data_IF_842989509759
#
_entry.id   IF_842989509759
#
_cell.length_a   1.000
_cell.length_b   1.000
_cell.length_c   1.000
_cell.angle_alpha   90.00
_cell.angle_beta   90.00
_cell.angle_gamma   90.00
#
_symmetry.space_group_name_H-M   'P 1'
#
loop_
_entity.id
_entity.type
_entity.pdbx_description
1 polymer ?
#
# COMPACT_ATOMS: atom_id res chain seq x y z
N UNK A 1 -14.59 -2.40 -17.36
CA UNK A 1 -13.46 -1.56 -16.76
C UNK A 1 -14.14 -0.98 -16.02
N UNK A 2 -13.71 -1.26 -14.90
CA UNK A 2 -14.31 -0.01 -13.68
C UNK A 2 -13.48 1.25 -13.71
N UNK A 3 -14.85 2.40 -13.45
CA UNK A 3 -13.77 3.35 -13.89
C UNK A 3 -13.86 4.33 -12.36
N UNK A 4 -13.21 5.12 -12.08
CA UNK A 4 -13.84 6.15 -10.72
C UNK A 4 -15.21 6.39 -10.27
N UNK A 5 -15.58 6.33 -11.35
CA UNK A 5 -16.89 7.01 -11.49
C UNK A 5 -18.15 5.39 -10.98
N UNK A 6 -17.42 4.34 -10.40
CA UNK A 6 -17.66 3.53 -10.11
C UNK A 6 -17.92 3.00 -9.11
N UNK A 7 -17.62 4.42 -8.20
CA UNK A 7 -16.85 4.57 -6.64
C UNK A 7 -17.52 5.57 -5.56
N UNK A 8 -17.97 5.75 -4.72
CA UNK A 8 -18.33 7.04 -4.13
C UNK A 8 -16.85 7.63 -3.56
N UNK A 9 -17.02 8.83 -3.10
CA UNK A 9 -16.09 9.60 -2.94
C UNK A 9 -15.02 8.88 -1.81
N UNK A 10 -15.92 8.42 -0.88
CA UNK A 10 -15.53 7.86 0.14
C UNK A 10 -14.66 6.34 0.21
N UNK A 11 -15.66 5.21 -0.75
CA UNK A 11 -14.80 4.51 -1.18
C UNK A 11 -13.33 4.63 -2.09
N UNK A 12 -13.58 5.56 -2.93
CA UNK A 12 -12.13 5.94 -4.00
C UNK A 12 -11.26 6.58 -2.65
N UNK A 13 -11.17 6.88 -1.67
CA UNK A 13 -10.67 7.65 -0.79
C UNK A 13 -9.75 6.72 -0.34
N UNK A 14 -10.36 5.65 0.07
CA UNK A 14 -10.09 4.63 0.89
C UNK A 14 -8.71 3.41 -0.21
N UNK A 15 -9.49 3.22 -1.41
CA UNK A 15 -8.62 2.65 -2.41
C UNK A 15 -7.64 3.49 -2.62
N UNK A 16 -7.56 4.83 -2.62
CA UNK A 16 -6.11 5.58 -2.63
C UNK A 16 -5.33 5.85 -1.58
N UNK A 17 -5.99 5.64 -0.42
CA UNK A 17 -5.29 5.89 0.66
C UNK A 17 -4.73 4.39 1.09
N UNK A 18 -4.74 3.69 1.00
CA UNK A 18 -4.39 2.14 1.16
C UNK A 18 -2.79 2.16 0.91
N UNK A 19 -2.87 1.80 -0.48
CA UNK A 19 -0.79 1.95 -0.52
C UNK A 19 -0.09 3.03 0.29
N UNK A 20 -0.75 3.79 0.56
CA UNK A 20 0.39 5.16 1.94
C UNK A 20 0.65 4.30 2.58
N UNK A 21 -0.60 4.06 3.69
CA UNK A 21 -0.82 3.36 4.79
C UNK A 21 -0.32 2.21 5.02
N UNK A 22 -0.56 1.34 3.75
CA UNK A 22 0.71 -0.03 4.08
C UNK A 22 2.23 0.53 3.74
N UNK A 23 3.01 1.62 3.27
CA UNK A 23 4.44 1.96 3.53
C UNK A 23 4.55 2.27 4.97
N UNK A 24 3.54 2.99 4.98
CA UNK A 24 3.80 3.19 6.95
C UNK A 24 4.11 2.06 7.47
N UNK A 25 3.38 0.99 7.33
CA UNK A 25 3.23 -0.09 8.05
C UNK A 25 4.47 -0.42 7.78
N UNK A 26 5.01 -0.47 6.50
CA UNK A 26 6.30 -1.49 6.13
C UNK A 26 7.48 -0.80 7.16
N UNK A 27 7.12 0.77 7.12
CA UNK A 27 8.31 1.29 7.25
C UNK A 27 8.24 1.17 9.18
N UNK A 28 7.47 1.10 9.69
CA UNK A 28 7.28 1.12 11.16
C UNK A 28 8.13 -0.14 11.58
N UNK A 29 7.50 -1.47 10.75
CA UNK A 29 7.54 -2.82 11.10
C UNK A 29 8.97 -2.88 11.50
N UNK A 30 10.04 -2.27 10.83
CA UNK A 30 11.64 -2.68 11.14
C UNK A 30 11.98 -2.02 12.20
N UNK A 31 11.43 -1.01 12.68
CA UNK A 31 12.05 -0.11 13.79
C UNK A 31 12.13 0.99 12.99
N UNK A 32 12.25 1.54 11.81
CA UNK A 32 12.53 2.32 10.97
C UNK A 32 11.82 3.53 11.70
N UNK A 33 12.75 4.60 11.47
CA UNK A 33 11.88 6.24 11.91
C UNK A 33 11.13 6.81 11.24
N UNK A 34 9.77 6.96 11.51
CA UNK A 34 9.16 7.78 10.01
C UNK A 34 9.73 8.55 9.04
N UNK A 35 10.10 9.55 10.21
CA UNK A 35 10.51 10.65 9.36
C UNK A 35 12.03 10.59 8.45
N UNK A 36 12.58 9.70 8.55
CA UNK A 36 13.77 9.20 8.18
C UNK A 36 13.51 8.92 6.46
N UNK A 37 12.56 7.69 6.94
CA UNK A 37 11.52 7.09 5.63
C UNK A 37 10.80 7.80 4.81
N UNK A 38 10.48 9.30 4.92
CA UNK A 38 9.43 9.83 4.22
C UNK A 38 10.03 9.76 2.70
N UNK A 39 11.15 10.02 2.32
CA UNK A 39 11.73 10.46 1.45
C UNK A 39 11.89 9.01 0.49
N UNK A 40 11.66 8.21 0.87
CA UNK A 40 11.61 7.09 0.38
C UNK A 40 10.07 6.54 0.23
N UNK A 41 9.37 6.76 0.56
CA UNK A 41 7.97 6.32 0.54
C UNK A 41 7.64 7.64 -0.73
N UNK A 42 7.88 8.72 -0.44
CA UNK A 42 7.82 9.82 -1.37
C UNK A 42 8.14 9.49 -3.12
N UNK A 43 9.34 9.04 -2.80
CA UNK A 43 9.96 8.25 -4.11
C UNK A 43 9.14 7.39 -4.82
N UNK A 44 8.94 6.22 -3.76
CA UNK A 44 7.89 5.15 -4.54
C UNK A 44 6.67 6.24 -5.10
N UNK A 45 6.22 6.50 -4.06
CA UNK A 45 5.00 6.88 -4.44
C UNK A 45 4.90 8.31 -6.15
N UNK A 46 6.26 8.83 -6.23
CA UNK A 46 6.34 9.60 -7.83
C UNK A 46 6.68 9.00 -8.46
N UNK A 47 6.92 7.45 -8.28
CA UNK A 47 7.37 6.49 -9.73
C UNK A 47 6.92 5.22 -9.77
N UNK A 48 5.34 5.68 -9.80
CA UNK A 48 4.28 4.33 -9.45
C UNK A 48 3.69 3.79 -11.04
N UNK A 49 4.45 4.42 -11.90
CA UNK A 49 4.48 4.35 -13.33
C UNK A 49 5.19 3.39 -13.70
N UNK A 50 6.32 2.83 -13.00
CA UNK A 50 7.52 2.10 -12.97
C UNK A 50 6.72 0.36 -12.83
N UNK A 51 5.32 0.19 -12.24
CA UNK A 51 4.23 -0.47 -12.05
C UNK A 51 4.06 -0.99 -13.45
N UNK A 52 3.75 -0.60 -14.11
CA UNK A 52 3.22 -0.69 -15.53
C UNK A 52 1.60 -0.94 -15.74
N UNK A 53 0.25 -0.26 -14.95
CA UNK A 53 -0.91 -0.77 -14.90
C UNK A 53 -1.46 -0.86 -15.96
N UNK A 54 -2.76 -1.86 -16.10
CA UNK A 54 -2.97 -2.68 -17.31
C UNK A 54 -4.58 -2.20 -16.89
N UNK A 55 -4.98 -2.01 -15.63
CA UNK A 55 -6.23 -1.30 -15.99
C UNK A 55 -6.71 0.02 -15.26
N UNK A 56 -7.57 0.51 -15.53
CA UNK A 56 -8.11 1.93 -15.70
C UNK A 56 -8.12 1.88 -13.95
N UNK A 57 -8.38 1.26 -13.19
CA UNK A 57 -8.68 1.13 -11.43
C UNK A 57 -7.39 1.83 -11.02
N UNK A 58 -6.22 1.11 -11.41
CA UNK A 58 -5.09 1.06 -11.36
C UNK A 58 -4.35 1.78 -11.31
N UNK A 59 -4.38 2.49 -12.77
CA UNK A 59 -4.07 3.65 -13.44
C UNK A 59 -4.54 4.75 -12.68
N UNK A 60 -5.66 5.04 -12.51
CA UNK A 60 -6.51 6.05 -11.73
C UNK A 60 -5.67 6.46 -9.78
N UNK A 61 -5.89 5.31 -9.38
CA UNK A 61 -4.88 5.05 -8.34
C UNK A 61 -3.99 5.38 -8.20
N UNK A 62 -2.72 4.96 -9.12
CA UNK A 62 -1.01 5.22 -9.27
C UNK A 62 -1.09 6.57 -9.55
N UNK A 63 -1.54 7.02 -10.41
CA UNK A 63 -1.92 8.88 -10.66
C UNK A 63 -1.92 9.60 -9.39
N UNK A 64 -3.30 9.00 -8.97
CA UNK A 64 -3.78 9.90 -8.15
C UNK A 64 -2.78 10.31 -6.85
N UNK A 65 -1.88 9.19 -6.34
CA UNK A 65 -1.08 8.80 -5.30
C UNK A 65 0.31 9.07 -5.88
N UNK A 66 0.56 9.65 -6.89
CA UNK A 66 1.49 10.41 -7.43
C UNK A 66 1.46 11.30 -7.65
N UNK A 67 0.46 12.20 -8.16
CA UNK A 67 0.25 13.47 -7.64
C UNK A 67 -0.31 14.07 -6.31
N UNK A 68 -0.06 13.27 -5.59
CA UNK A 68 0.02 13.57 -4.27
C UNK A 68 0.71 13.17 -3.58
N UNK A 69 2.07 12.88 -3.96
CA UNK A 69 3.03 12.45 -3.29
C UNK A 69 3.81 13.13 -1.98
N UNK A 70 3.57 14.26 -2.25
CA UNK A 70 3.82 15.37 -1.36
C UNK A 70 3.16 15.65 -0.31
N UNK A 71 1.90 15.09 -0.28
CA UNK A 71 1.05 15.14 1.13
C UNK A 71 1.58 14.11 2.27
N UNK A 72 2.34 12.98 2.01
CA UNK A 72 2.76 11.98 2.57
C UNK A 72 3.55 12.67 3.72
N UNK A 73 4.33 14.16 3.55
CA UNK A 73 5.09 14.61 4.36
C UNK A 73 3.91 15.30 6.11
N UNK A 74 2.76 15.97 5.26
CA UNK A 74 2.07 16.50 6.40
C UNK A 74 0.81 15.39 6.80
N UNK A 75 0.49 14.32 6.32
CA UNK A 75 0.21 13.21 7.15
C UNK A 75 0.78 12.66 8.48
N UNK A 76 2.33 12.48 7.96
CA UNK A 76 3.04 12.31 9.09
C UNK A 76 3.64 13.11 9.79
N UNK A 77 3.61 14.41 9.84
CA UNK A 77 3.43 15.92 10.76
C UNK A 77 2.01 15.70 11.53
N UNK A 78 1.00 15.05 11.32
CA UNK A 78 -0.42 15.82 11.83
C UNK A 78 -1.17 14.49 12.50
N UNK A 79 -0.50 13.18 12.27
CA UNK A 79 -1.15 12.54 12.25
C UNK A 79 -0.79 11.57 13.10
N UNK A 80 -0.92 10.80 14.50
CA UNK A 80 -0.49 9.37 15.18
C UNK A 80 0.29 8.41 14.26
N UNK A 81 1.71 7.71 14.41
CA UNK A 81 2.30 6.78 13.75
C UNK A 81 3.21 6.11 14.46
N UNK A 82 2.62 5.75 15.96
CA UNK A 82 3.02 4.75 16.64
C UNK A 82 3.22 3.52 15.80
N UNK A 83 4.10 2.43 16.18
CA UNK A 83 4.04 1.36 15.32
C UNK A 83 3.00 0.30 15.67
N UNK A 84 1.79 0.12 16.93
CA UNK A 84 0.82 -0.64 16.73
C UNK A 84 -0.59 0.32 15.92
N UNK A 85 -0.66 1.78 15.82
CA UNK A 85 -1.18 2.58 15.04
C UNK A 85 -1.01 2.15 13.84
N UNK A 86 0.30 2.74 13.38
CA UNK A 86 0.44 2.59 11.83
C UNK A 86 -0.38 1.48 11.15
N UNK A 87 0.37 0.00 11.85
CA UNK A 87 -0.06 -1.57 11.28
C UNK A 87 -1.38 -1.74 11.18
N UNK A 88 -2.19 -1.10 12.41
CA UNK A 88 -3.36 -1.55 12.26
C UNK A 88 -4.07 -0.79 11.45
N UNK A 89 -3.61 0.31 10.92
CA UNK A 89 -4.27 1.22 10.18
C UNK A 89 -4.04 0.50 8.96
N UNK A 90 -2.77 0.22 8.57
CA UNK A 90 -2.94 -0.43 7.23
C UNK A 90 -3.36 -1.83 6.92
N UNK A 91 -3.51 -2.53 8.14
CA UNK A 91 -4.74 -4.01 7.79
C UNK A 91 -6.25 -3.54 7.71
N UNK A 92 -6.68 -2.67 8.29
CA UNK A 92 -7.93 -1.92 8.34
C UNK A 92 -8.27 -1.70 6.66
N UNK A 93 -7.18 -0.71 6.47
CA UNK A 93 -7.41 -0.13 4.76
C UNK A 93 -7.25 -1.52 4.04
N UNK A 94 -6.33 -1.93 3.79
CA UNK A 94 -6.54 -3.56 3.12
C UNK A 94 -7.93 -4.21 2.85
N UNK A 95 -8.40 -4.65 4.38
CA UNK A 95 -9.45 -5.19 4.23
C UNK A 95 -11.01 -4.38 3.88
N UNK A 96 -10.74 -2.73 4.28
CA UNK A 96 -11.64 -2.25 3.15
C UNK A 96 -11.43 -2.09 1.99
N UNK A 97 -10.38 -1.65 1.55
CA UNK A 97 -10.43 -1.65 0.19
C UNK A 97 -10.31 -2.90 -0.79
N UNK A 98 -10.10 -4.31 0.11
CA UNK A 98 -10.46 -5.66 -0.29
C UNK A 98 -12.11 -5.71 -0.98
N UNK A 99 -13.03 -5.35 -0.03
CA UNK A 99 -14.32 -5.13 0.45
C UNK A 99 -15.00 -4.59 -1.09
N UNK A 100 -14.16 -2.93 -0.79
CA UNK A 100 -14.75 -2.47 -1.95
C UNK A 100 -14.19 -3.13 -3.50
N UNK A 101 -13.14 -3.46 -3.97
CA UNK A 101 -12.86 -4.34 -5.50
C UNK A 101 -13.47 -5.05 -5.34
N UNK A 102 -13.74 -5.93 -4.67
CA UNK A 102 -14.82 -6.86 -4.34
C UNK A 102 -16.43 -6.89 -4.99
N UNK A 103 -16.99 -5.52 -4.49
CA UNK A 103 -17.91 -5.05 -4.68
C UNK A 103 -18.22 -4.87 -6.31
N UNK A 104 -17.34 -4.02 -6.61
CA UNK A 104 -17.25 -2.73 -8.05
C UNK A 104 -16.56 -3.68 -9.05
N UNK A 105 -15.21 -4.18 -8.87
CA UNK A 105 -14.09 -4.23 -10.00
C UNK A 105 -14.13 -5.77 -10.61
N UNK A 106 -13.67 -6.36 -11.73
CA UNK A 106 -13.40 -7.79 -12.26
C UNK A 106 -12.72 -8.47 -11.33
N UNK A 107 -12.19 -9.50 -11.39
CA UNK A 107 -11.68 -10.51 -10.74
C UNK A 107 -10.08 -10.15 -11.41
N UNK A 108 -9.65 -9.55 -12.57
CA UNK A 108 -8.76 -9.47 -12.90
C UNK A 108 -8.10 -7.90 -12.11
N UNK A 109 -8.62 -6.76 -12.15
CA UNK A 109 -8.74 -5.45 -11.95
C UNK A 109 -8.35 -5.79 -10.20
N UNK A 110 -9.38 -6.69 -9.51
CA UNK A 110 -9.25 -6.58 -8.11
C UNK A 110 -7.74 -7.34 -8.16
N UNK A 111 -6.84 -8.43 -8.44
CA UNK A 111 -6.01 -9.64 -8.35
C UNK A 111 -4.84 -7.77 -9.07
N UNK A 112 -4.75 -7.32 -9.75
CA UNK A 112 -3.72 -5.98 -10.17
C UNK A 112 -3.52 -5.27 -9.14
N UNK A 113 -5.07 -4.46 -8.32
CA UNK A 113 -4.72 -3.78 -7.46
C UNK A 113 -4.54 -4.38 -6.30
N UNK A 114 -4.08 -5.71 -6.04
CA UNK A 114 -3.87 -6.35 -4.51
C UNK A 114 -2.36 -5.91 -4.82
N UNK A 115 -1.78 -6.47 -6.17
CA UNK A 115 -0.42 -6.54 -6.76
C UNK A 115 0.31 -5.08 -6.68
N UNK A 116 -0.58 -4.18 -6.99
CA UNK A 116 0.22 -2.34 -7.03
C UNK A 116 0.27 -1.97 -5.46
N UNK A 117 -0.83 -2.56 -4.36
CA UNK A 117 -0.32 -2.16 -3.14
C UNK A 117 0.95 -2.92 -2.57
N UNK A 118 1.29 -4.32 -2.59
CA UNK A 118 2.06 -4.90 -2.31
C UNK A 118 3.39 -4.69 -2.97
N UNK A 119 3.22 -4.00 -4.13
CA UNK A 119 4.37 -3.71 -5.40
C UNK A 119 4.87 -2.06 -4.32
N UNK A 120 3.86 -1.63 -3.59
CA UNK A 120 4.34 -0.35 -2.94
C UNK A 120 5.05 -0.33 -2.16
N UNK A 121 4.63 -1.72 -1.24
CA UNK A 121 5.31 -2.32 -0.11
C UNK A 121 6.55 -2.63 -0.13
N UNK A 122 7.17 -3.76 -1.77
CA UNK A 122 7.91 -4.13 -1.69
C UNK A 122 9.55 -2.98 -2.06
N UNK A 123 8.72 -1.77 -2.85
CA UNK A 123 9.39 -0.72 -3.22
C UNK A 123 10.17 0.38 -1.85
N UNK A 124 9.45 0.21 -0.92
CA UNK A 124 9.48 0.88 0.62
C UNK A 124 10.93 -0.14 1.06
N UNK A 125 10.47 -1.50 1.08
CA UNK A 125 11.36 -1.96 1.91
C UNK A 125 12.95 -1.89 1.21
N UNK A 126 12.90 -2.41 -0.04
CA UNK A 126 13.70 -2.45 -0.81
C UNK A 126 14.83 -1.01 -1.23
N UNK A 127 14.00 -0.10 -0.73
CA UNK A 127 14.72 1.11 -0.95
C UNK A 127 15.81 1.70 0.24
N UNK A 128 14.97 1.03 1.32
CA UNK A 128 15.51 0.89 2.70
C UNK A 128 17.14 0.56 2.71
N UNK A 129 17.16 -0.58 1.99
CA UNK A 129 18.52 -1.58 1.45
C UNK A 129 19.70 -0.25 1.17
N UNK A 130 19.37 0.78 0.31
CA UNK A 130 20.16 1.96 -0.57
C UNK A 130 20.41 3.03 0.21
N UNK A 131 19.75 3.33 1.04
CA UNK A 131 19.82 4.70 2.04
C UNK A 131 20.80 4.44 2.86
N UNK A 132 21.69 3.18 3.40
CA UNK A 132 22.53 3.40 3.75
C UNK A 132 24.04 3.63 3.52
N UNK A 133 24.91 4.14 3.79
CA UNK A 133 26.29 4.71 3.67
C UNK A 133 27.02 2.88 3.11
N UNK A 134 27.41 2.88 2.34
CA UNK A 134 28.43 1.68 1.20
C UNK A 134 27.45 0.42 1.42
N UNK A 135 28.17 -0.12 0.26
CA UNK A 135 27.97 -2.17 -0.44
C UNK A 135 28.91 -2.53 0.44
N UNK A 136 28.48 -2.53 2.26
CA UNK A 136 29.68 -3.02 3.45
C UNK A 136 28.64 -3.15 4.02
N UNK A 137 26.98 -3.83 3.89
CA UNK A 137 26.64 -4.00 5.17
C UNK A 137 24.69 -4.74 4.63
N UNK A 138 24.63 -4.72 3.49
CA UNK A 138 23.29 -5.38 3.16
C UNK A 138 22.27 -6.25 3.92
N UNK A 139 21.13 -4.82 4.64
CA UNK A 139 20.22 -5.22 5.01
C UNK A 139 19.21 -5.83 4.08
N UNK A 140 18.91 -6.59 3.77
CA UNK A 140 17.68 -7.38 2.96
C UNK A 140 16.85 -6.76 4.03
N UNK A 141 15.45 -6.85 3.45
CA UNK A 141 13.84 -7.17 3.71
C UNK A 141 13.97 -7.82 5.25
N UNK A 142 13.74 -6.87 6.20
CA UNK A 142 13.92 -7.73 7.22
C UNK A 142 12.82 -8.72 7.62
N UNK A 143 13.15 -9.54 8.51
CA UNK A 143 11.64 -10.91 8.96
C UNK A 143 10.54 -10.39 9.43
N UNK A 144 10.46 -8.92 9.68
CA UNK A 144 9.51 -7.77 10.55
C UNK A 144 8.82 -7.10 8.74
N UNK A 145 9.51 -6.65 8.14
CA UNK A 145 9.01 -5.93 6.94
C UNK A 145 8.33 -7.34 5.73
N UNK A 146 9.26 -8.52 5.80
CA UNK A 146 8.56 -9.53 5.17
C UNK A 146 7.10 -10.38 5.77
N UNK A 147 7.28 -10.36 6.81
CA UNK A 147 6.11 -11.11 7.62
C UNK A 147 4.87 -9.83 7.29
N UNK A 148 5.13 -8.26 7.61
CA UNK A 148 4.13 -7.63 7.15
C UNK A 148 3.93 -7.03 5.58
N UNK A 149 4.38 -7.41 5.00
CA UNK A 149 4.19 -7.46 3.30
C UNK A 149 3.43 -8.62 3.31
N UNK A 150 3.53 -9.75 3.80
CA UNK A 150 3.27 -11.01 3.34
C UNK A 150 1.57 -11.44 4.13
N UNK A 151 1.36 -10.62 5.41
CA UNK A 151 0.10 -10.54 6.00
C UNK A 151 -0.67 -9.39 5.24
N UNK A 152 -0.24 -8.79 4.40
CA UNK A 152 -1.35 -7.30 3.95
C UNK A 152 -1.89 -8.13 2.76
N UNK A 153 -0.46 -8.94 1.87
CA UNK A 153 -1.00 -9.35 0.75
C UNK A 153 -1.97 -10.94 0.32
N UNK A 154 -1.72 -11.39 1.98
CA UNK A 154 -3.35 -12.19 1.74
C UNK A 154 -4.29 -11.86 2.30
N UNK A 155 -4.38 -10.35 2.95
CA UNK A 155 -5.62 -9.83 3.52
C UNK A 155 -6.07 -9.41 1.52
N UNK A 156 -5.22 -9.28 1.00
CA UNK A 156 -5.37 -8.18 -0.55
C UNK A 156 -5.97 -9.58 -1.60
N UNK A 157 -5.46 -10.86 -1.62
CA UNK A 157 -5.82 -11.54 -2.25
C UNK A 157 -6.95 -13.04 -1.79
N UNK A 158 -7.33 -13.13 -0.20
CA UNK A 158 -7.92 -13.95 0.40
C UNK A 158 -9.12 -13.45 0.31
N UNK A 159 -10.32 -12.09 -0.07
CA UNK A 159 -11.42 -12.49 -0.18
C UNK A 159 -12.38 -12.78 -0.91
N UNK A 160 -11.64 -13.17 -2.28
CA UNK A 160 -12.30 -14.17 -3.27
C UNK A 160 -13.17 -15.42 -2.27
N UNK A 161 -13.11 -16.06 -1.43
CA UNK A 161 -13.49 -16.79 -0.02
C UNK A 161 -14.89 -16.19 -0.48
N UNK A 162 -15.82 -17.30 -0.78
CA UNK A 162 -17.08 -17.29 -0.49
C UNK A 162 -17.35 -17.03 0.72
N UNK A 163 -18.23 -16.39 1.69
CA UNK A 163 -18.89 -16.86 2.59
C UNK A 163 -19.66 -18.26 2.56
N UNK A 164 -19.31 -18.93 2.74
CA UNK A 164 -20.84 -20.26 2.98
C UNK A 164 -21.95 -19.97 4.14
N UNK A 165 -22.54 -19.42 2.95
CA UNK A 165 -23.93 -18.79 3.72
C UNK A 165 -24.16 -20.69 4.36
N UNK A 166 -23.96 -21.37 5.72
CA UNK A 166 -24.96 -22.35 6.17
C UNK A 166 -26.23 -22.29 6.52
N UNK A 167 -26.99 -23.06 5.79
CA UNK A 167 -28.02 -23.24 5.79
C UNK A 167 -28.44 -23.57 6.79
#
# INVERSE_FOLDING_TARGET
MTSRNSFTPAEWRALAQTPVEVMFGVVVASNGGLRRELKTIRRTLRHTDEFGPESELVTHVAGFVRVNADRVRRDAETRDFTRPVAIARAHDHCREATAIVRARATPAERDEYGRFVRWCAERVADAGVEGGILRLGGRRVSPAERAFIDAIGETLTVADTPSETSG
#
